data_IF_843633412608
#
_entry.id   IF_843633412608
#
_cell.length_a   1.000
_cell.length_b   1.000
_cell.length_c   1.000
_cell.angle_alpha   90.00
_cell.angle_beta   90.00
_cell.angle_gamma   90.00
#
_symmetry.space_group_name_H-M   'P 1'
#
loop_
_entity.id
_entity.type
_entity.pdbx_description
1 polymer ?
#
# COMPACT_ATOMS: atom_id res chain seq x y z
N UNK A 1 11.06 15.08 -4.54
CA UNK A 1 11.01 14.88 -3.26
C UNK A 1 12.17 15.06 -2.20
N UNK A 2 12.51 15.40 -1.12
CA UNK A 2 13.70 15.50 -0.24
C UNK A 2 13.67 14.39 0.31
N UNK A 3 15.22 13.16 0.44
CA UNK A 3 14.77 12.43 1.09
C UNK A 3 13.81 12.01 2.15
N UNK A 4 13.25 11.11 3.07
CA UNK A 4 12.32 10.77 3.57
C UNK A 4 13.11 10.31 5.16
N UNK A 5 12.29 11.45 5.89
CA UNK A 5 12.91 11.10 7.60
C UNK A 5 11.91 10.57 8.36
N UNK A 6 12.20 10.80 10.01
CA UNK A 6 11.32 10.85 10.69
C UNK A 6 10.30 11.85 10.57
N UNK A 7 10.73 13.21 10.75
CA UNK A 7 9.85 14.63 10.54
C UNK A 7 9.10 14.19 9.52
N UNK A 8 9.52 14.40 8.41
CA UNK A 8 8.54 14.51 6.97
C UNK A 8 7.89 13.05 6.52
N UNK A 9 8.28 12.01 7.06
CA UNK A 9 7.34 10.13 6.87
C UNK A 9 5.83 10.32 6.72
N UNK A 10 5.46 11.14 7.96
CA UNK A 10 3.53 11.45 7.80
C UNK A 10 3.20 11.47 6.70
N UNK A 11 4.03 13.14 6.17
CA UNK A 11 3.78 13.54 5.01
C UNK A 11 3.70 13.21 4.08
N UNK A 12 5.02 12.25 4.09
CA UNK A 12 5.29 11.41 2.54
C UNK A 12 3.75 10.38 2.75
N UNK A 13 3.74 9.39 4.19
CA UNK A 13 2.70 8.04 3.98
C UNK A 13 1.28 9.01 3.08
N UNK A 14 0.84 10.40 3.60
CA UNK A 14 -0.37 10.50 3.03
C UNK A 14 -0.52 11.19 1.86
N UNK A 15 0.72 11.82 1.51
CA UNK A 15 1.27 11.97 -0.07
C UNK A 15 0.73 10.97 -0.87
N UNK A 16 1.60 9.41 -0.64
CA UNK A 16 1.31 8.36 -1.35
C UNK A 16 0.16 7.70 -1.34
N UNK A 17 -0.29 7.73 -0.22
CA UNK A 17 -1.83 7.07 -0.18
C UNK A 17 -2.21 8.22 -1.47
N UNK A 18 -2.88 9.57 -1.09
CA UNK A 18 -3.72 10.62 -1.78
C UNK A 18 -2.99 10.08 -3.39
N UNK A 19 -2.25 9.85 -3.88
CA UNK A 19 -1.42 9.73 -5.14
C UNK A 19 -2.20 8.51 -5.70
N UNK A 20 -2.39 7.35 -4.58
CA UNK A 20 -2.06 6.38 -4.98
C UNK A 20 -4.16 6.29 -5.53
N UNK A 21 -4.36 6.72 -4.36
CA UNK A 21 -6.15 7.12 -4.59
C UNK A 21 -6.84 7.97 -6.18
N UNK A 22 -6.05 8.93 -6.43
CA UNK A 22 -6.52 9.66 -7.41
C UNK A 22 -5.84 8.94 -8.79
N UNK A 23 -5.07 8.19 -8.37
CA UNK A 23 -4.59 7.47 -10.03
C UNK A 23 -5.10 6.29 -10.18
N UNK A 24 -6.77 6.02 -9.50
CA UNK A 24 -6.89 4.76 -9.27
C UNK A 24 -7.52 4.55 -10.75
N UNK A 25 -8.08 4.66 -11.65
CA UNK A 25 -8.84 4.51 -12.88
C UNK A 25 -7.52 4.19 -14.09
N UNK A 26 -6.15 4.74 -13.73
CA UNK A 26 -5.15 4.01 -14.23
C UNK A 26 -4.24 2.78 -14.06
N UNK A 27 -4.71 2.31 -12.98
CA UNK A 27 -4.39 0.77 -12.73
C UNK A 27 -5.26 -0.08 -14.03
N UNK A 28 -4.34 -0.74 -14.49
CA UNK A 28 -4.79 -2.04 -14.92
C UNK A 28 -5.87 -2.42 -14.85
N UNK A 29 -5.91 -3.11 -13.75
CA UNK A 29 -6.63 -4.35 -12.90
C UNK A 29 -7.32 -4.31 -11.74
N UNK A 30 -8.81 -3.94 -11.40
CA UNK A 30 -9.11 -4.35 -10.30
C UNK A 30 -9.13 -5.69 -9.93
N UNK A 31 -8.95 -6.16 -8.59
CA UNK A 31 -9.39 -7.20 -8.14
C UNK A 31 -10.20 -7.43 -6.75
N UNK A 32 -11.33 -7.87 -6.86
CA UNK A 32 -11.89 -8.39 -5.47
C UNK A 32 -11.81 -9.66 -4.85
N UNK A 33 -11.72 -9.41 -3.51
CA UNK A 33 -11.72 -10.77 -2.58
C UNK A 33 -12.83 -10.68 -1.58
N UNK A 34 -13.44 -11.45 -1.22
CA UNK A 34 -14.39 -11.70 0.12
C UNK A 34 -13.88 -12.50 0.43
N UNK A 35 -12.90 -12.21 2.11
CA UNK A 35 -12.69 -12.88 3.24
C UNK A 35 -13.80 -12.46 4.37
N UNK A 36 -13.99 -13.44 5.38
CA UNK A 36 -14.18 -13.60 6.40
C UNK A 36 -14.12 -12.72 7.06
N UNK A 37 -15.48 -11.25 7.29
CA UNK A 37 -15.42 -10.22 7.57
C UNK A 37 -14.78 -8.96 6.92
N UNK A 38 -14.73 -9.16 5.30
CA UNK A 38 -13.41 -8.26 4.94
C UNK A 38 -13.79 -8.06 3.73
N UNK A 39 -14.35 -7.04 3.28
CA UNK A 39 -14.12 -7.56 1.39
C UNK A 39 -12.96 -6.50 0.85
N UNK A 40 -12.09 -7.04 -0.02
CA UNK A 40 -10.76 -6.36 -0.53
C UNK A 40 -11.35 -6.17 -1.55
N UNK A 41 -10.98 -5.02 -1.93
CA UNK A 41 -10.44 -4.35 -3.06
C UNK A 41 -9.20 -4.08 -3.28
N UNK A 42 -8.95 -4.32 -4.64
CA UNK A 42 -7.09 -4.24 -5.13
C UNK A 42 -7.19 -3.95 -6.07
N UNK A 43 -6.48 -2.65 -6.05
CA UNK A 43 -5.71 -1.91 -7.72
C UNK A 43 -4.28 -2.57 -7.59
N UNK A 44 -4.34 -3.34 -9.09
CA UNK A 44 -2.88 -3.85 -9.26
C UNK A 44 -2.63 -4.04 -10.91
N UNK A 45 -0.77 -3.94 -10.84
CA UNK A 45 -0.74 -4.07 -12.24
C UNK A 45 -1.03 -5.93 -12.62
N UNK A 46 -1.31 -5.79 -14.30
CA UNK A 46 -1.49 -7.51 -14.69
C UNK A 46 0.11 -8.27 -13.98
N UNK A 47 -0.01 -9.50 -14.05
CA UNK A 47 0.87 -10.33 -13.68
C UNK A 47 0.37 -11.19 -12.12
N UNK A 48 1.54 -12.01 -11.76
CA UNK A 48 1.44 -12.59 -10.76
C UNK A 48 0.84 -12.62 -9.84
N UNK A 49 0.73 -11.59 -9.20
CA UNK A 49 -0.02 -10.89 -7.99
C UNK A 49 -1.27 -10.36 -8.32
N UNK A 50 -1.68 -10.03 -9.50
CA UNK A 50 -2.70 -9.84 -9.39
C UNK A 50 -4.25 -11.23 -9.82
N UNK A 51 -2.84 -12.41 -9.94
CA UNK A 51 -3.49 -13.76 -10.42
C UNK A 51 -3.83 -14.36 -8.92
N UNK A 52 -2.59 -14.09 -7.94
CA UNK A 52 -3.24 -14.88 -7.02
C UNK A 52 -4.09 -13.92 -5.90
N UNK A 53 -4.33 -12.63 -5.93
CA UNK A 53 -5.18 -11.92 -5.48
C UNK A 53 -6.15 -12.60 -5.89
N UNK A 54 -6.79 -12.95 -6.84
CA UNK A 54 -8.24 -13.51 -7.82
C UNK A 54 -8.06 -15.29 -6.75
N UNK A 55 -7.21 -16.00 -6.63
CA UNK A 55 -6.99 -17.08 -6.36
C UNK A 55 -6.80 -17.69 -5.07
N UNK A 56 -5.83 -16.89 -4.39
CA UNK A 56 -4.88 -16.86 -2.97
C UNK A 56 -5.74 -17.04 -2.12
N UNK A 57 -7.29 -16.68 -1.92
CA UNK A 57 -8.14 -16.23 -1.00
C UNK A 57 -9.14 -17.63 -1.27
N UNK A 58 -9.44 -18.37 -0.24
CA UNK A 58 -10.58 -18.43 0.35
C UNK A 58 -12.00 -18.53 0.61
N UNK A 59 -12.90 -18.02 0.12
CA UNK A 59 -14.31 -17.28 -0.04
C UNK A 59 -14.71 -17.94 1.28
N UNK A 60 -15.34 -17.34 1.91
CA UNK A 60 -16.14 -17.54 3.11
C UNK A 60 -17.45 -18.08 3.04
N UNK A 61 -17.74 -19.15 2.84
CA UNK A 61 -19.26 -19.82 3.04
C UNK A 61 -20.32 -19.60 3.57
N UNK A 62 -21.07 -19.27 3.13
CA UNK A 62 -22.62 -18.01 2.27
C UNK A 62 -23.46 -17.49 4.24
N UNK A 63 -22.71 -17.56 5.35
CA UNK A 63 -22.92 -16.60 6.43
C UNK A 63 -22.32 -15.78 6.91
N UNK A 64 -22.16 -14.60 5.53
CA UNK A 64 -21.62 -13.27 5.94
C UNK A 64 -22.44 -12.56 6.83
N UNK A 65 -21.40 -12.45 8.07
CA UNK A 65 -21.57 -11.13 8.96
C UNK A 65 -21.59 -10.02 7.98
N UNK A 66 -21.36 -8.73 8.70
CA UNK A 66 -21.35 -7.21 7.84
C UNK A 66 -19.59 -7.29 7.92
N UNK A 67 -19.36 -7.15 6.18
CA UNK A 67 -18.28 -7.10 6.29
C UNK A 67 -17.05 -5.51 6.69
N UNK A 68 -16.20 -5.78 6.71
CA UNK A 68 -15.30 -4.57 6.26
C UNK A 68 -14.92 -4.28 5.61
N UNK A 69 -15.25 -2.92 4.37
CA UNK A 69 -14.48 -2.80 3.21
C UNK A 69 -12.94 -2.38 3.55
N UNK A 70 -12.03 -2.76 2.83
CA UNK A 70 -11.05 -1.82 2.72
C UNK A 70 -10.61 -2.25 1.21
N UNK A 71 -9.40 -0.81 0.88
CA UNK A 71 -9.18 -0.84 -0.18
C UNK A 71 -7.20 -0.78 -0.38
N UNK A 72 -7.31 -1.62 -1.28
CA UNK A 72 -5.29 -1.49 -1.32
C UNK A 72 -4.81 -0.95 -2.82
N UNK A 73 -4.05 -0.32 -2.62
CA UNK A 73 -3.64 0.60 -4.29
C UNK A 73 -1.72 -0.45 -4.32
N UNK A 74 -1.61 -1.64 -5.27
CA UNK A 74 -0.07 -1.91 -5.31
C UNK A 74 0.19 -0.97 -6.63
N UNK A 75 0.88 0.19 -5.99
CA UNK A 75 1.56 0.97 -7.14
C UNK A 75 3.26 0.78 -7.52
N UNK A 76 3.08 2.02 -8.86
CA UNK A 76 5.05 1.75 -9.36
C UNK A 76 4.89 3.20 -10.17
N UNK A 77 5.75 3.17 -10.47
CA UNK A 77 5.89 4.71 -11.17
C UNK A 77 5.54 4.38 -12.98
N UNK A 78 5.13 3.23 -13.46
CA UNK A 78 4.86 2.82 -14.32
C UNK A 78 3.27 3.31 -14.50
N UNK A 79 2.59 3.58 -13.43
CA UNK A 79 0.77 3.91 -13.47
C UNK A 79 1.01 5.23 -13.72
N UNK A 80 0.24 5.80 -14.91
CA UNK A 80 0.17 7.63 -14.61
C UNK A 80 -0.04 8.03 -12.93
N UNK A 81 0.65 9.30 -12.86
CA UNK A 81 0.20 10.28 -11.29
C UNK A 81 1.00 9.27 -10.77
N UNK A 82 1.26 7.59 -10.40
CA UNK A 82 2.30 7.21 -9.29
C UNK A 82 3.90 8.36 -9.63
N UNK A 83 4.38 8.36 -8.76
CA UNK A 83 5.76 8.60 -8.46
C UNK A 83 7.03 7.90 -8.09
N UNK A 84 8.02 8.15 -8.40
CA UNK A 84 9.55 7.19 -8.00
C UNK A 84 8.80 6.88 -6.05
N UNK A 85 9.63 5.66 -5.49
CA UNK A 85 9.54 6.04 -4.54
C UNK A 85 10.81 6.91 -3.45
N UNK A 86 10.64 7.60 -3.06
CA UNK A 86 11.81 8.46 -2.37
C UNK A 86 12.59 7.62 -1.27
N UNK A 87 13.77 7.38 -1.66
CA UNK A 87 14.70 6.60 -0.33
C UNK A 87 14.44 7.47 0.75
N UNK A 88 14.83 6.15 1.70
CA UNK A 88 15.02 7.61 3.11
C UNK A 88 16.50 7.65 3.42
N UNK A 89 16.24 9.18 3.90
CA UNK A 89 17.45 9.75 4.13
C UNK A 89 18.50 9.12 4.81
N UNK A 90 19.63 9.74 4.81
CA UNK A 90 20.88 9.47 6.07
C UNK A 90 20.71 9.74 7.28
N UNK A 91 19.67 9.55 7.99
CA UNK A 91 19.37 9.66 9.44
C UNK A 91 18.79 8.33 9.61
N UNK A 92 18.62 8.50 11.67
CA UNK A 92 18.90 7.43 12.03
C UNK A 92 17.67 6.77 11.86
N UNK A 93 17.84 5.55 11.37
CA UNK A 93 16.31 4.35 10.67
C UNK A 93 16.50 3.73 12.03
N UNK A 94 15.25 4.00 12.70
CA UNK A 94 14.49 2.34 13.83
C UNK A 94 13.45 2.40 13.66
N UNK A 95 12.90 0.84 13.34
CA UNK A 95 11.68 0.99 13.26
C UNK A 95 10.50 0.91 14.19
N UNK A 96 11.04 0.76 15.45
CA UNK A 96 10.48 1.11 16.43
C UNK A 96 9.97 3.08 16.14
N UNK A 97 10.93 3.48 16.28
CA UNK A 97 10.50 5.13 15.95
C UNK A 97 9.77 5.40 14.72
N UNK A 98 10.22 4.86 13.71
CA UNK A 98 8.57 4.41 12.60
C UNK A 98 7.71 4.28 12.35
N UNK A 99 7.42 3.41 13.04
CA UNK A 99 6.08 2.61 13.96
C UNK A 99 5.14 3.81 14.31
N UNK A 100 6.33 4.10 15.83
CA UNK A 100 5.49 4.75 16.59
C UNK A 100 5.08 6.34 16.25
N UNK A 101 5.95 6.72 15.17
CA UNK A 101 5.68 7.98 14.60
C UNK A 101 4.47 8.34 13.17
N UNK A 102 4.02 7.12 12.78
CA UNK A 102 3.08 6.89 11.82
C UNK A 102 2.00 6.55 12.80
N UNK A 103 1.71 5.75 14.02
CA UNK A 103 0.93 5.57 14.87
C UNK A 103 0.36 6.62 15.74
N UNK A 104 1.37 7.70 15.80
CA UNK A 104 0.95 9.03 16.10
C UNK A 104 -0.07 10.00 15.58
N UNK A 105 0.03 9.65 14.18
CA UNK A 105 -0.89 10.17 12.99
C UNK A 105 -2.09 9.61 12.71
N UNK A 106 -1.92 8.49 13.45
CA UNK A 106 -3.20 7.87 12.87
C UNK A 106 -3.01 6.57 11.75
N UNK A 107 -1.34 6.45 11.37
CA UNK A 107 -1.17 5.95 10.59
C UNK A 107 -0.47 4.38 10.52
N UNK A 108 -0.48 3.49 9.86
CA UNK A 108 0.86 2.04 10.43
C UNK A 108 1.45 2.11 8.57
N UNK A 109 2.44 1.17 8.64
CA UNK A 109 3.34 1.43 7.80
C UNK A 109 4.36 0.21 8.07
N UNK A 110 5.85 0.37 6.82
CA UNK A 110 6.58 -0.13 7.00
C UNK A 110 7.17 0.11 5.35
N UNK A 111 8.87 0.24 5.53
CA UNK A 111 9.91 0.34 4.70
C UNK A 111 11.00 -0.55 4.40
N UNK A 112 10.80 -1.11 3.25
CA UNK A 112 12.34 -2.20 3.02
C UNK A 112 13.56 -1.31 2.04
N UNK A 113 14.35 -1.00 3.03
CA UNK A 113 15.33 -0.39 2.35
C UNK A 113 16.02 -0.61 1.25
N UNK A 114 16.67 -2.27 0.82
CA UNK A 114 17.18 -2.39 0.28
C UNK A 114 16.18 -2.47 -1.18
N UNK A 115 15.06 -2.45 -1.53
CA UNK A 115 14.15 -2.23 -2.82
C UNK A 115 13.19 -1.33 -3.04
N UNK A 116 13.90 0.38 -1.92
CA UNK A 116 13.34 1.40 -1.62
C UNK A 116 10.97 0.97 -2.00
N UNK A 117 10.75 0.21 -1.09
CA UNK A 117 9.65 -0.09 -0.78
C UNK A 117 9.05 0.14 0.56
N UNK A 118 7.72 0.88 0.06
CA UNK A 118 6.74 1.33 0.87
C UNK A 118 5.44 0.87 0.92
N UNK A 119 5.27 0.31 2.20
CA UNK A 119 3.44 0.25 2.70
C UNK A 119 3.11 1.05 3.85
N UNK A 120 1.80 1.48 3.86
CA UNK A 120 1.34 2.77 4.44
C UNK A 120 -0.43 2.23 4.25
N UNK A 121 -0.86 2.23 5.35
CA UNK A 121 -1.94 2.06 5.63
C UNK A 121 -2.71 3.22 6.60
N UNK A 122 -3.61 3.52 6.24
CA UNK A 122 -4.66 4.43 7.18
C UNK A 122 -5.69 3.41 7.70
N UNK A 123 -5.94 3.25 8.68
CA UNK A 123 -7.00 2.24 9.31
C UNK A 123 -8.45 3.40 9.41
N UNK A 124 -9.03 4.20 9.71
CA UNK A 124 -9.58 5.08 9.86
C UNK A 124 -10.35 5.46 8.51
N UNK A 125 -9.96 4.94 7.26
CA UNK A 125 -10.40 5.40 5.71
C UNK A 125 -10.42 3.68 5.58
N UNK A 126 -9.64 2.84 5.92
CA UNK A 126 -9.41 1.57 5.33
C UNK A 126 -9.06 1.28 3.95
N UNK A 127 -7.20 2.18 3.82
CA UNK A 127 -6.98 2.66 2.55
C UNK A 127 -5.36 2.48 2.93
N UNK A 128 -4.61 1.22 1.85
CA UNK A 128 -3.54 0.97 1.83
C UNK A 128 -2.93 1.17 0.97
N UNK A 129 -1.27 1.55 0.63
CA UNK A 129 -0.75 1.45 -0.93
C UNK A 129 0.77 0.83 -0.22
N UNK A 130 0.98 -0.19 -1.24
CA UNK A 130 2.58 -0.96 -1.17
C UNK A 130 2.88 0.28 -2.97
N UNK A 131 3.89 0.77 -2.40
CA UNK A 131 5.00 1.64 -3.27
C UNK A 131 5.98 0.70 -4.00
N UNK A 132 6.20 0.56 -5.02
CA UNK A 132 7.31 -0.44 -5.33
C UNK A 132 8.33 0.40 -6.56
N UNK A 133 10.15 0.24 -6.55
CA UNK A 133 10.04 0.93 -7.87
C UNK A 133 9.99 0.37 -9.19
N UNK A 134 9.24 -0.66 -9.05
CA UNK A 134 8.98 -1.17 -10.67
C UNK A 134 7.87 -2.16 -10.34
N UNK A 135 6.84 -2.57 -11.83
CA UNK A 135 5.98 -3.67 -11.63
C UNK A 135 6.70 -4.89 -10.97
N UNK A 136 7.96 -5.31 -11.74
CA UNK A 136 8.62 -6.80 -10.98
C UNK A 136 9.02 -6.54 -9.79
N UNK A 137 9.49 -5.51 -8.92
CA UNK A 137 10.33 -4.89 -7.92
C UNK A 137 9.63 -5.68 -6.40
N UNK A 138 8.33 -6.71 -6.94
CA UNK A 138 7.99 -7.45 -5.72
C UNK A 138 8.91 -9.14 -5.43
N UNK A 139 9.21 -8.98 -3.98
CA UNK A 139 10.15 -10.38 -3.77
C UNK A 139 9.67 -11.33 -4.13
N UNK A 140 10.63 -12.21 -5.18
CA UNK A 140 10.22 -13.30 -5.64
C UNK A 140 9.63 -14.43 -4.80
#
# INVERSE_FOLDING_TARGET
>A
MPNVTLENLVDYARHVLAQAESSAEHYPLTRKASLPHLDLTANVSAGALADAVAHGFVPAPGNRTPADICRVFVAHPGIDGIAAPVSWGQGPFTQHGFATRLAEAGLRGNHFHDLDFWQFYDPQRRVGVQLMASADAFPP
#
